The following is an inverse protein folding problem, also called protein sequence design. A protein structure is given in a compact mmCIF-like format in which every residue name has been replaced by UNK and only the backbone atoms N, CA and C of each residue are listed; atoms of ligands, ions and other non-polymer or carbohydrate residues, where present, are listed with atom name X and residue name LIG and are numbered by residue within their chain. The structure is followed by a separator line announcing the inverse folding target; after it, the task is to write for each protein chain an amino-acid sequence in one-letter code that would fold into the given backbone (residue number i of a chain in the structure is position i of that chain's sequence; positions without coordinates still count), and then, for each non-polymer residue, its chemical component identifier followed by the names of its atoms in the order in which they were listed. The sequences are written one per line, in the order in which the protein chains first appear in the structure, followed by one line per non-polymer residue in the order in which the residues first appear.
data_IF_399128016680
#
_entry.id   IF_399128016680
#
_cell.length_a   1.000
_cell.length_b   1.000
_cell.length_c   1.000
_cell.angle_alpha   90.00
_cell.angle_beta   90.00
_cell.angle_gamma   90.00
#
_symmetry.space_group_name_H-M   'P 1'
#
loop_
_entity.id
_entity.type
_entity.pdbx_description
1 polymer ?
#
# COMPACT_ATOMS: atom_id res chain seq x y z
N UNK A 1 28.46 -12.75 -5.43
CA UNK A 1 27.11 -13.18 -4.84
C UNK A 1 26.50 -12.41 -4.01
N UNK A 2 26.46 -11.03 -4.82
CA UNK A 2 25.65 -9.52 -3.72
C UNK A 2 24.49 -8.64 -4.06
N UNK A 3 24.40 -9.24 -5.70
CA UNK A 3 23.54 -7.80 -6.55
C UNK A 3 22.05 -8.34 -6.26
N UNK A 4 21.96 -9.35 -5.53
CA UNK A 4 20.60 -9.65 -5.08
C UNK A 4 19.85 -8.84 -3.69
N UNK A 5 20.89 -8.76 -2.93
CA UNK A 5 20.27 -7.93 -1.70
C UNK A 5 21.08 -6.52 -1.76
N UNK A 6 21.23 -5.84 -2.86
CA UNK A 6 20.80 -4.29 -2.69
C UNK A 6 19.55 -3.89 -3.17
N UNK A 7 19.13 -4.72 -4.10
CA UNK A 7 17.88 -4.20 -4.44
C UNK A 7 16.76 -4.43 -3.62
N UNK A 8 16.94 -5.47 -2.36
CA UNK A 8 15.53 -5.73 -1.77
C UNK A 8 15.67 -4.48 -0.71
N UNK A 9 16.96 -4.06 -0.36
CA UNK A 9 17.05 -3.21 0.78
C UNK A 9 16.38 -1.81 -0.19
N UNK A 10 16.82 -1.97 -1.01
CA UNK A 10 16.36 -0.41 -2.34
C UNK A 10 14.88 -0.36 -1.86
N UNK A 11 14.15 -2.01 -2.32
CA UNK A 11 12.88 -1.77 -2.68
C UNK A 11 12.02 -1.76 -1.06
N UNK A 12 12.78 -1.71 0.33
CA UNK A 12 11.91 -1.67 1.12
C UNK A 12 12.23 -0.39 2.02
N UNK A 13 13.37 0.54 1.51
CA UNK A 13 13.53 2.26 1.33
C UNK A 13 12.40 2.52 0.75
N UNK A 14 12.00 2.53 -0.04
CA UNK A 14 11.51 2.66 -0.90
C UNK A 14 9.55 2.70 -0.55
N UNK A 15 9.63 1.29 0.30
CA UNK A 15 8.42 0.99 0.41
C UNK A 15 7.97 1.64 1.74
N UNK A 16 9.26 2.06 2.42
CA UNK A 16 8.98 3.11 3.64
C UNK A 16 8.60 4.82 3.55
N UNK A 17 9.74 4.84 2.14
CA UNK A 17 9.28 6.33 1.70
C UNK A 17 7.36 6.39 1.78
N UNK A 18 6.94 5.23 0.57
CA UNK A 18 5.61 5.10 0.11
C UNK A 18 4.93 5.12 0.48
N UNK A 19 4.91 4.75 2.41
CA UNK A 19 4.18 4.26 4.08
C UNK A 19 4.23 5.82 4.55
N UNK A 20 5.24 6.40 4.05
CA UNK A 20 5.13 8.33 5.04
C UNK A 20 4.74 9.17 4.14
N UNK A 21 4.70 8.81 2.80
CA UNK A 21 4.24 9.51 1.62
C UNK A 21 5.08 10.19 0.79
N UNK A 22 6.51 10.37 1.15
CA UNK A 22 7.35 10.71 0.74
C UNK A 22 7.98 10.28 -0.56
N UNK A 23 7.52 9.43 -0.87
CA UNK A 23 8.04 8.27 -2.06
C UNK A 23 7.45 9.17 -3.24
N UNK A 24 8.68 9.67 -4.34
CA UNK A 24 8.28 10.16 -5.56
C UNK A 24 7.16 9.74 -6.30
N UNK A 25 6.20 10.50 -7.07
CA UNK A 25 4.97 10.17 -7.87
C UNK A 25 5.74 8.58 -8.93
N UNK A 26 6.64 9.02 -9.49
CA UNK A 26 6.96 7.89 -10.75
C UNK A 26 7.82 6.49 -9.98
N UNK A 27 8.58 6.71 -9.02
CA UNK A 27 8.68 5.54 -8.23
C UNK A 27 7.21 4.91 -7.47
N UNK A 28 6.67 5.79 -6.65
CA UNK A 28 5.28 5.36 -6.10
C UNK A 28 4.75 4.37 -7.71
N UNK A 29 4.34 4.75 -8.40
CA UNK A 29 3.34 4.13 -9.83
C UNK A 29 4.34 2.73 -10.09
N UNK A 30 6.28 2.75 -10.08
CA UNK A 30 6.64 1.29 -9.99
C UNK A 30 6.20 0.28 -9.01
N UNK A 31 6.46 0.99 -8.25
CA UNK A 31 6.59 0.54 -6.85
C UNK A 31 5.21 -0.38 -6.85
N UNK A 32 3.60 0.36 -6.97
CA UNK A 32 2.05 -0.04 -6.81
C UNK A 32 2.59 -1.16 -7.73
N UNK A 33 3.20 -0.63 -9.22
CA UNK A 33 2.54 -1.70 -10.25
C UNK A 33 3.24 -3.42 -9.80
N UNK A 34 4.51 -3.23 -9.08
CA UNK A 34 5.33 -4.86 -8.91
C UNK A 34 4.15 -5.09 -7.49
N UNK A 35 3.56 -4.27 -6.36
CA UNK A 35 2.58 -4.44 -5.86
C UNK A 35 1.43 -5.56 -6.06
N UNK A 36 0.86 -5.64 -7.48
CA UNK A 36 -0.03 -6.20 -7.95
C UNK A 36 0.33 -7.90 -8.21
N UNK A 37 1.96 -7.99 -8.56
CA UNK A 37 2.28 -9.30 -8.83
C UNK A 37 3.38 -9.77 -7.55
N UNK A 38 3.70 -9.07 -6.47
CA UNK A 38 4.31 -9.81 -5.47
C UNK A 38 3.66 -9.45 -4.06
N UNK A 39 2.95 -10.65 -3.57
CA UNK A 39 2.02 -10.38 -2.37
C UNK A 39 3.38 -10.62 -1.36
N UNK A 40 4.74 -10.92 -1.28
CA UNK A 40 5.03 -10.44 -0.38
C UNK A 40 5.80 -9.45 0.21
N UNK A 41 6.02 -8.53 -0.98
CA UNK A 41 5.84 -7.11 -1.03
C UNK A 41 4.19 -6.37 -0.23
N UNK A 42 3.63 -6.94 -0.68
CA UNK A 42 1.96 -6.33 -0.21
C UNK A 42 1.79 -6.69 1.47
N UNK A 43 2.62 -8.12 1.81
CA UNK A 43 2.70 -8.70 2.72
C UNK A 43 3.51 -7.57 4.06
N UNK A 44 4.65 -7.73 3.69
CA UNK A 44 5.74 -5.95 4.12
C UNK A 44 5.03 -4.75 4.33
N UNK A 45 4.02 -4.55 3.39
CA UNK A 45 3.16 -2.91 3.09
C UNK A 45 2.29 -3.25 3.98
N UNK A 46 1.55 -4.13 4.58
CA UNK A 46 0.83 -4.33 5.77
C UNK A 46 1.82 -4.02 7.01
N UNK A 47 2.32 -4.73 6.82
CA UNK A 47 3.50 -5.00 8.61
C UNK A 47 3.94 -3.26 8.68
N UNK A 48 4.40 -2.19 7.71
CA UNK A 48 5.04 -1.68 7.94
C UNK A 48 3.67 -0.46 8.61
N UNK A 49 2.68 -0.37 7.74
CA UNK A 49 1.51 0.07 8.26
C UNK A 49 1.20 0.04 9.76
N UNK A 50 1.32 -1.51 10.24
CA UNK A 50 0.72 -1.46 11.35
C UNK A 50 2.09 -0.93 12.34
N UNK A 51 3.13 -1.15 11.97
CA UNK A 51 4.31 -0.77 12.70
C UNK A 51 4.48 0.87 13.23
N UNK A 52 4.05 1.68 11.88
CA UNK A 52 3.70 3.27 11.65
C UNK A 52 2.12 3.64 13.04
N UNK A 53 1.28 2.28 12.50
CA UNK A 53 0.25 3.18 13.74
C UNK A 53 0.43 2.61 14.93
N UNK A 54 1.54 1.69 15.52
CA UNK A 54 1.78 1.39 16.75
C UNK A 54 2.87 2.39 17.01
N UNK A 55 3.62 3.04 16.20
CA UNK A 55 4.70 4.27 16.80
C UNK A 55 3.98 5.73 17.06
N UNK A 56 3.18 6.22 16.01
CA UNK A 56 2.42 7.12 16.04
C UNK A 56 1.28 6.67 17.14
N UNK A 57 1.04 5.64 17.77
CA UNK A 57 0.12 5.29 18.47
C UNK A 57 -1.57 5.55 18.01
N UNK A 58 -1.52 5.98 16.92
CA UNK A 58 -3.04 5.54 16.51
C UNK A 58 -3.49 4.69 16.43
N UNK A 59 -5.27 4.76 17.04
CA UNK A 59 -5.99 3.77 17.20
C UNK A 59 -6.00 2.98 15.67
N UNK A 60 -5.61 1.41 15.65
CA UNK A 60 -5.70 0.18 14.38
C UNK A 60 -6.27 -1.10 15.15
N UNK A 61 -7.19 -1.39 14.09
CA UNK A 61 -7.59 -2.88 13.90
C UNK A 61 -7.53 -3.41 13.04
N UNK A 62 -6.98 -5.10 13.58
CA UNK A 62 -6.64 -5.96 12.34
C UNK A 62 -7.27 -6.60 11.91
N UNK A 63 -7.59 -6.58 10.30
CA UNK A 63 -8.46 -7.36 10.11
C UNK A 63 -8.15 -9.06 10.20
N UNK A 64 -9.19 -9.63 9.54
CA UNK A 64 -10.07 -10.88 9.32
C UNK A 64 -8.54 -11.17 7.97
N UNK A 65 -7.99 -12.25 8.19
CA UNK A 65 -7.55 -12.83 6.56
C UNK A 65 -8.46 -12.97 5.57
N UNK A 66 -7.62 -12.23 4.17
CA UNK A 66 -8.19 -12.24 3.24
C UNK A 66 -9.30 -10.75 2.86
N UNK A 67 -9.51 -9.85 4.16
CA UNK A 67 -10.25 -8.75 4.42
C UNK A 67 -9.79 -7.80 2.70
N UNK A 68 -8.17 -7.82 2.47
CA UNK A 68 -8.28 -6.68 1.69
C UNK A 68 -8.47 -7.39 0.04
N UNK A 69 -8.29 -8.53 -0.09
CA UNK A 69 -8.51 -9.46 -1.00
C UNK A 69 -10.01 -9.65 -1.50
N UNK A 70 -11.21 -9.44 -0.47
CA UNK A 70 -12.19 -9.18 -0.75
C UNK A 70 -12.66 -7.41 -0.91
N UNK A 71 -12.43 -7.38 -0.87
CA UNK A 71 -12.21 -5.90 -0.57
C UNK A 71 -12.13 -5.29 -1.58
N UNK A 72 -10.43 -5.43 -2.89
CA UNK A 72 -10.11 -5.30 -4.02
C UNK A 72 -11.05 -6.20 -5.12
N UNK A 73 -11.54 -7.54 -4.39
CA UNK A 73 -12.58 -8.43 -5.32
C UNK A 73 -14.22 -7.22 -5.61
N UNK A 74 -14.36 -6.81 -4.67
CA UNK A 74 -15.70 -5.95 -4.28
C UNK A 74 -15.51 -4.60 -5.23
N UNK A 75 -14.39 -3.99 -5.24
CA UNK A 75 -13.91 -2.52 -5.78
C UNK A 75 -13.59 -3.49 -7.49
N UNK A 76 -13.05 -4.70 -7.65
CA UNK A 76 -12.96 -4.29 -9.46
C UNK A 76 -14.39 -4.97 -9.79
N UNK A 77 -15.75 -5.49 -8.94
CA UNK A 77 -16.22 -6.00 -9.44
C UNK A 77 -17.40 -4.70 -9.52
N UNK A 78 -17.21 -3.67 -8.94
CA UNK A 78 -18.20 -1.94 -8.93
C UNK A 78 -17.55 -1.30 -10.39
N UNK A 79 -18.46 -0.84 -11.03
CA UNK A 79 -18.81 0.13 -12.01
C UNK A 79 -17.71 1.19 -11.27
N UNK A 80 -16.72 1.57 -12.16
CA UNK A 80 -16.06 2.88 -12.09
C UNK A 80 -16.79 4.31 -11.59
N UNK A 81 -16.30 4.32 -10.58
CA UNK A 81 -17.25 5.54 -9.81
C UNK A 81 -17.17 6.68 -10.84
N UNK A 82 -18.61 7.12 -11.29
CA UNK A 82 -18.84 8.44 -12.66
C UNK A 82 -17.71 9.17 -11.97
N UNK A 83 -16.89 10.14 -12.54
CA UNK A 83 -16.38 10.97 -12.60
C UNK A 83 -17.57 12.26 -12.66
N UNK A 84 -18.76 12.95 -11.94
CA UNK A 84 -19.85 12.98 -12.11
C UNK A 84 -19.90 14.04 -10.56
N UNK A 85 -19.12 15.31 -10.61
CA UNK A 85 -19.04 15.80 -9.38
C UNK A 85 -20.27 16.32 -8.31
N UNK A 86 -20.06 16.10 -7.50
CA UNK A 86 -20.18 16.27 -6.13
C UNK A 86 -18.93 16.58 -5.44
N UNK A 87 -18.73 17.67 -4.90
CA UNK A 87 -17.70 17.47 -3.86
C UNK A 87 -18.15 17.08 -2.70
N UNK A 88 -17.60 15.71 -2.31
CA UNK A 88 -18.11 15.24 -1.40
C UNK A 88 -16.72 16.16 0.28
N UNK A 89 -17.29 17.09 0.40
CA UNK A 89 -16.56 17.77 1.48
C UNK A 89 -16.37 17.06 2.58
N UNK A 90 -15.49 16.05 3.06
CA UNK A 90 -15.35 15.69 4.01
C UNK A 90 -14.38 16.70 5.15
N UNK A 91 -16.04 16.89 6.21
CA UNK A 91 -16.04 17.92 6.86
C UNK A 91 -15.00 17.37 8.35
#
# INVERSE_FOLDING_TARGET
MTANQDNSHDIKEQLSALADGELDRNSARFLLRRCESDATLVGDWSRYQLIGACVRRSEFRLMPEGFADRVCQQLMDEAAPRRGGTLLRWG
#
